data_IF_944578135021
#
_entry.id   IF_944578135021
#
_cell.length_a   1.000
_cell.length_b   1.000
_cell.length_c   1.000
_cell.angle_alpha   90.00
_cell.angle_beta   90.00
_cell.angle_gamma   90.00
#
_symmetry.space_group_name_H-M   'P 1'
#
loop_
_entity.id
_entity.type
_entity.pdbx_description
1 polymer ?
#
# COMPACT_ATOMS: atom_id res chain seq x y z
N UNK A 1 18.93 -6.91 8.17
CA UNK A 1 19.21 -6.01 7.74
C UNK A 1 17.65 -5.52 7.44
N UNK A 2 16.87 -4.98 7.92
CA UNK A 2 15.83 -3.89 7.22
C UNK A 2 16.28 -3.39 6.21
N UNK A 3 15.41 -2.89 5.06
CA UNK A 3 15.43 -2.09 3.84
C UNK A 3 14.55 -2.73 2.55
N UNK A 4 14.03 -1.36 2.16
CA UNK A 4 13.19 -1.64 0.72
C UNK A 4 13.86 -2.62 -0.42
N UNK A 5 15.21 -2.81 -0.42
CA UNK A 5 16.59 -3.66 -1.24
C UNK A 5 15.28 -5.02 -1.91
N UNK A 6 14.76 -5.41 -0.51
CA UNK A 6 14.38 -6.99 -0.37
C UNK A 6 12.72 -6.91 -1.37
N UNK A 7 12.50 -5.53 -0.97
CA UNK A 7 10.86 -5.09 -1.81
C UNK A 7 11.58 -5.85 -3.52
N UNK A 8 12.26 -4.31 -3.91
CA UNK A 8 13.07 -4.13 -5.18
C UNK A 8 13.45 -5.84 -5.87
N UNK A 9 14.45 -6.83 -4.94
CA UNK A 9 14.38 -7.83 -5.37
C UNK A 9 12.99 -8.96 -5.45
N UNK A 10 12.61 -8.65 -5.07
CA UNK A 10 11.03 -9.78 -4.88
C UNK A 10 10.17 -8.94 -6.05
N UNK A 11 10.25 -7.61 -6.65
CA UNK A 11 9.71 -7.51 -7.60
C UNK A 11 10.66 -7.90 -9.14
N UNK A 12 11.80 -7.87 -8.94
CA UNK A 12 12.36 -8.65 -9.81
C UNK A 12 12.63 -10.11 -10.41
N UNK A 13 12.03 -10.94 -9.08
CA UNK A 13 11.73 -12.37 -9.06
C UNK A 13 10.91 -12.22 -9.76
N UNK A 14 9.48 -11.79 -9.48
CA UNK A 14 8.33 -12.30 -9.82
C UNK A 14 8.37 -11.55 -10.98
N UNK A 15 8.83 -10.61 -12.10
CA UNK A 15 9.21 -10.54 -13.40
C UNK A 15 10.03 -11.28 -14.01
N UNK A 16 10.84 -11.94 -13.64
CA UNK A 16 11.54 -12.69 -14.19
C UNK A 16 10.98 -14.18 -14.32
N UNK A 17 10.43 -14.73 -13.16
CA UNK A 17 9.63 -15.98 -12.92
C UNK A 17 8.40 -15.95 -13.48
N UNK A 18 8.17 -14.91 -14.07
CA UNK A 18 6.42 -14.48 -13.91
C UNK A 18 5.08 -15.45 -13.15
N UNK A 19 5.96 -15.46 -11.97
CA UNK A 19 5.10 -16.39 -11.03
C UNK A 19 4.05 -15.94 -9.93
N UNK A 20 4.05 -14.30 -9.97
CA UNK A 20 3.27 -13.68 -9.21
C UNK A 20 3.14 -12.41 -9.83
N UNK A 21 1.81 -11.99 -9.47
CA UNK A 21 1.41 -10.21 -9.96
C UNK A 21 1.97 -9.71 -8.63
N UNK A 22 2.47 -8.45 -8.57
CA UNK A 22 3.00 -7.39 -7.53
C UNK A 22 1.75 -6.81 -7.56
N UNK A 23 1.37 -6.83 -5.95
CA UNK A 23 0.51 -5.89 -5.32
C UNK A 23 0.75 -4.69 -4.40
N UNK A 24 1.48 -4.74 -3.89
CA UNK A 24 1.82 -3.71 -3.54
C UNK A 24 3.41 -3.92 -2.51
N UNK A 25 4.44 -3.23 -1.90
CA UNK A 25 5.02 -2.78 -0.91
C UNK A 25 5.20 -1.75 -0.20
N UNK A 26 5.56 -1.87 1.48
CA UNK A 26 5.75 -0.77 2.34
C UNK A 26 6.70 -1.55 3.11
N UNK A 27 7.18 -0.66 4.08
CA UNK A 27 7.22 -0.49 5.27
C UNK A 27 6.69 0.41 6.51
N UNK A 28 6.91 0.45 7.68
CA UNK A 28 6.06 0.83 8.92
C UNK A 28 6.41 1.99 9.09
N UNK A 29 8.03 2.08 8.85
CA UNK A 29 8.48 3.82 8.12
C UNK A 29 8.01 4.86 7.09
N UNK A 30 6.71 4.65 7.11
CA UNK A 30 5.70 5.41 5.83
C UNK A 30 6.39 5.27 4.55
N UNK A 31 7.23 3.98 4.07
CA UNK A 31 7.62 3.72 2.96
C UNK A 31 6.62 3.06 1.97
N UNK A 32 5.94 3.41 0.80
CA UNK A 32 5.06 2.95 -0.29
C UNK A 32 5.15 2.46 -1.03
N UNK A 33 5.12 1.77 -1.75
CA UNK A 33 5.17 1.58 -3.42
C UNK A 33 3.73 0.43 -3.66
N UNK A 34 3.34 1.34 -4.60
CA UNK A 34 1.74 0.35 -5.32
C UNK A 34 1.93 -0.13 -6.94
N UNK A 35 2.80 0.62 -7.64
CA UNK A 35 3.19 0.26 -8.85
C UNK A 35 4.53 -0.23 -9.34
N UNK A 36 5.39 -1.32 -9.48
CA UNK A 36 6.79 -1.39 -9.84
C UNK A 36 7.55 -1.17 -10.68
N UNK A 37 6.79 0.21 -11.08
CA UNK A 37 7.72 1.28 -12.54
C UNK A 37 8.91 1.49 -12.17
N UNK A 38 9.02 2.26 -10.77
CA UNK A 38 10.34 2.37 -9.75
C UNK A 38 10.69 1.48 -8.84
N UNK A 39 12.07 1.22 -8.57
CA UNK A 39 12.83 0.02 -7.55
C UNK A 39 13.06 0.57 -6.52
N UNK A 40 12.12 1.87 -5.70
CA UNK A 40 11.89 2.72 -4.30
C UNK A 40 11.08 3.28 -4.18
N UNK A 41 10.95 3.48 -3.01
CA UNK A 41 9.72 3.96 -2.44
C UNK A 41 8.81 5.23 -3.30
N UNK A 42 7.72 5.73 -3.24
CA UNK A 42 7.12 6.92 -4.19
C UNK A 42 6.13 7.01 -3.20
N UNK A 43 6.14 8.35 -2.72
CA UNK A 43 5.10 8.74 -2.06
C UNK A 43 3.54 9.49 -2.90
N UNK A 44 4.36 10.13 -4.01
CA UNK A 44 3.18 10.43 -5.27
C UNK A 44 2.29 9.23 -5.44
N UNK A 45 2.30 7.93 -5.76
CA UNK A 45 1.45 6.93 -6.14
C UNK A 45 0.84 6.85 -4.61
N UNK A 46 1.06 6.58 -3.35
CA UNK A 46 0.91 6.50 -2.10
C UNK A 46 -0.62 7.87 -1.90
N UNK A 47 0.03 8.97 -2.36
CA UNK A 47 -0.98 10.44 -1.84
C UNK A 47 -1.43 10.05 -3.00
N UNK A 48 -1.44 9.62 -4.54
CA UNK A 48 -2.67 9.25 -5.05
C UNK A 48 -4.07 8.53 -4.72
N UNK A 49 -3.72 7.13 -4.53
CA UNK A 49 -4.10 6.31 -3.74
C UNK A 49 -5.04 6.51 -2.96
N UNK A 50 -4.41 7.65 -1.87
CA UNK A 50 -5.33 8.23 -0.66
C UNK A 50 -6.43 8.78 -1.03
N UNK A 51 -5.58 10.02 -2.30
CA UNK A 51 -7.04 10.52 -2.40
C UNK A 51 -8.01 10.03 -3.69
N UNK A 52 -7.95 8.81 -3.82
CA UNK A 52 -8.99 8.25 -4.27
C UNK A 52 -9.66 7.30 -3.96
N UNK A 53 -9.20 7.09 -2.23
CA UNK A 53 -10.27 6.88 -1.19
C UNK A 53 -10.92 7.97 -0.60
N UNK A 54 -10.10 9.06 -0.18
CA UNK A 54 -10.80 10.05 0.28
C UNK A 54 -12.13 10.36 -0.44
N UNK A 55 -11.62 10.21 -2.19
CA UNK A 55 -12.89 10.65 -3.08
C UNK A 55 -14.17 9.65 -3.07
N UNK A 56 -13.91 8.28 -2.90
CA UNK A 56 -14.43 6.92 -2.86
C UNK A 56 -15.13 7.24 -1.06
N UNK A 57 -14.77 7.35 -0.64
CA UNK A 57 -15.41 7.47 0.73
C UNK A 57 -16.73 9.01 0.72
N UNK A 58 -16.08 9.89 0.54
CA UNK A 58 -16.90 11.10 0.52
C UNK A 58 -18.10 10.87 -0.50
N UNK A 59 -18.19 10.10 -1.71
CA UNK A 59 -19.13 9.80 -2.19
C UNK A 59 -20.33 8.90 -1.76
N UNK A 60 -19.98 8.42 -0.61
CA UNK A 60 -20.72 7.78 -0.08
C UNK A 60 -21.18 8.55 1.60
N UNK A 61 -20.80 9.87 1.64
CA UNK A 61 -20.82 10.60 2.22
C UNK A 61 -20.03 10.42 3.75
N UNK A 62 -19.33 9.36 3.89
CA UNK A 62 -18.42 9.12 5.11
C UNK A 62 -17.10 9.77 4.64
N UNK A 63 -16.13 9.81 5.60
CA UNK A 63 -15.15 10.26 5.86
C UNK A 63 -14.01 9.01 6.19
N UNK A 64 -12.34 9.20 5.55
CA UNK A 64 -11.49 8.32 5.87
C UNK A 64 -11.37 7.87 7.42
N UNK A 65 -11.88 8.58 8.21
CA UNK A 65 -11.69 8.16 9.72
C UNK A 65 -12.66 6.70 9.66
N UNK A 66 -13.99 6.66 9.37
CA UNK A 66 -15.13 6.20 8.84
C UNK A 66 -15.00 4.62 8.37
N UNK A 67 -13.79 4.83 7.24
CA UNK A 67 -13.46 3.88 6.47
C UNK A 67 -12.57 2.75 7.33
N UNK A 68 -11.82 3.79 8.18
CA UNK A 68 -10.81 3.21 9.04
C UNK A 68 -11.62 2.34 9.94
N UNK A 69 -12.34 2.46 11.05
CA UNK A 69 -12.93 2.32 11.59
C UNK A 69 -14.17 0.93 11.00
N UNK A 70 -14.40 1.10 9.57
CA UNK A 70 -14.96 0.20 9.19
C UNK A 70 -13.79 -1.43 8.92
N UNK A 71 -12.76 -1.19 8.05
CA UNK A 71 -11.69 -1.71 8.41
C UNK A 71 -11.61 -2.54 10.31
N UNK A 72 -11.67 -1.81 11.39
CA UNK A 72 -11.49 -2.19 12.59
C UNK A 72 -12.62 -2.61 12.87
N UNK A 73 -13.79 -2.83 12.73
CA UNK A 73 -14.75 -3.63 13.03
C UNK A 73 -14.38 -5.25 12.21
N UNK A 74 -14.10 -5.05 11.01
CA UNK A 74 -14.12 -6.78 10.60
C UNK A 74 -13.15 -7.00 10.79
N UNK A 75 -12.23 -6.53 11.26
CA UNK A 75 -10.56 -7.32 11.30
C UNK A 75 -9.85 -7.29 12.60
N UNK A 76 -10.57 -6.17 13.47
CA UNK A 76 -9.89 -6.11 14.72
C UNK A 76 -9.03 -5.07 14.72
N UNK A 77 -8.32 -4.69 16.15
CA UNK A 77 -7.25 -4.00 16.01
C UNK A 77 -5.59 -4.69 16.31
N UNK A 78 -4.69 -3.87 15.66
CA UNK A 78 -3.31 -4.34 15.78
C UNK A 78 -2.44 -3.56 16.97
N UNK A 79 -2.29 -3.98 17.63
CA UNK A 79 -0.89 -3.18 19.06
C UNK A 79 0.00 -4.03 18.88
N UNK A 80 1.64 -3.48 18.21
CA UNK A 80 2.23 -4.10 18.21
C UNK A 80 3.25 -3.94 19.76
#
# INVERSE_FOLDING_TARGET
LTGFKFIAEKIQEFEEKHNHTYMMGFEESFGYLIKPFVRDKDAIQAVLVVAELAAYYRSRGLTLADGIEEIYKEYGYYAE
#
